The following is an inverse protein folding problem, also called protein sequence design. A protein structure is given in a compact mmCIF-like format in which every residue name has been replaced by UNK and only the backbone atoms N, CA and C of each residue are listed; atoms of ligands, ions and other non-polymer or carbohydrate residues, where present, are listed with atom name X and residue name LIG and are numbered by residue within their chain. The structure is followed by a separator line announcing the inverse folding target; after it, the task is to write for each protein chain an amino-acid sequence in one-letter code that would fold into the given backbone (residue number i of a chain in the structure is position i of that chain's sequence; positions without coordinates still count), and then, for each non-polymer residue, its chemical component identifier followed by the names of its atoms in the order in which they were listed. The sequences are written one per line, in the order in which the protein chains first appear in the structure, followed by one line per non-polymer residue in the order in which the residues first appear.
data_IF_063969879993
#
_entry.id   IF_063969879993
#
_cell.length_a   1.000
_cell.length_b   1.000
_cell.length_c   1.000
_cell.angle_alpha   90.00
_cell.angle_beta   90.00
_cell.angle_gamma   90.00
#
_symmetry.space_group_name_H-M   'P 1'
#
loop_
_entity.id
_entity.type
_entity.pdbx_description
1 polymer ?
#
# COMPACT_ATOMS: atom_id res chain seq x y z
N UNK A 1 15.22 67.70 -12.64
CA UNK A 1 13.51 66.85 -11.67
C UNK A 1 13.25 66.12 -12.75
N UNK A 2 13.26 64.89 -13.03
CA UNK A 2 12.91 63.86 -14.00
C UNK A 2 11.16 63.66 -14.05
N UNK A 3 10.58 63.56 -14.55
CA UNK A 3 9.63 63.49 -14.72
C UNK A 3 8.96 61.56 -15.38
N UNK A 4 8.98 60.78 -13.95
CA UNK A 4 8.98 59.37 -14.25
C UNK A 4 7.59 59.33 -14.74
N UNK A 5 7.32 58.57 -15.79
CA UNK A 5 6.45 58.03 -17.14
C UNK A 5 5.33 57.70 -16.19
N UNK A 6 3.93 58.17 -15.98
CA UNK A 6 3.02 56.76 -15.44
C UNK A 6 2.43 55.76 -16.09
N UNK A 7 3.42 55.19 -17.22
CA UNK A 7 2.73 54.02 -18.18
C UNK A 7 4.07 53.07 -17.89
N UNK A 8 5.22 53.81 -16.97
CA UNK A 8 5.83 52.56 -16.67
C UNK A 8 5.69 51.86 -15.68
N UNK A 9 5.02 52.50 -14.71
CA UNK A 9 4.43 52.07 -13.09
C UNK A 9 3.37 51.14 -13.54
N UNK A 10 2.50 51.34 -14.19
CA UNK A 10 1.35 50.33 -14.26
C UNK A 10 1.78 48.51 -15.13
N UNK A 11 2.98 49.39 -16.15
CA UNK A 11 3.22 48.13 -16.58
C UNK A 11 3.94 47.10 -15.66
N UNK A 12 4.91 47.71 -14.69
CA UNK A 12 5.41 46.94 -13.83
C UNK A 12 4.65 45.94 -12.27
N UNK A 13 3.72 46.94 -12.17
CA UNK A 13 2.76 46.27 -11.26
C UNK A 13 1.88 45.03 -12.05
N UNK A 14 1.39 45.14 -12.52
CA UNK A 14 0.92 44.40 -13.51
C UNK A 14 1.96 42.75 -13.83
N UNK A 15 2.79 42.98 -13.73
CA UNK A 15 4.24 42.34 -13.97
C UNK A 15 4.06 41.60 -12.87
N UNK A 16 4.57 42.48 -11.93
CA UNK A 16 4.35 41.79 -10.54
C UNK A 16 2.95 40.88 -9.84
N UNK A 17 1.78 41.34 -10.31
CA UNK A 17 0.66 40.44 -10.30
C UNK A 17 0.22 39.44 -11.08
N UNK A 18 1.02 39.10 -12.20
CA UNK A 18 0.84 37.68 -13.19
C UNK A 18 1.97 37.15 -12.35
N UNK A 19 2.69 37.58 -11.61
CA UNK A 19 4.20 36.57 -11.06
C UNK A 19 3.83 36.43 -9.70
N UNK A 20 3.04 36.91 -8.91
CA UNK A 20 2.07 36.44 -7.98
C UNK A 20 0.94 35.19 -8.05
N UNK A 21 0.36 35.86 -8.72
CA UNK A 21 -0.71 34.47 -9.78
C UNK A 21 0.06 33.25 -9.93
N UNK A 22 1.12 33.17 -10.49
CA UNK A 22 2.05 32.36 -10.75
C UNK A 22 2.89 31.81 -9.65
N UNK A 23 2.88 31.81 -8.88
CA UNK A 23 3.55 31.68 -7.70
C UNK A 23 2.02 30.94 -6.60
N UNK A 24 1.02 31.37 -6.70
CA UNK A 24 -0.47 30.48 -6.49
C UNK A 24 -0.37 29.48 -7.02
N UNK A 25 -0.60 29.72 -8.20
CA UNK A 25 -1.02 28.54 -9.28
C UNK A 25 0.00 27.49 -8.62
N UNK A 26 1.49 27.80 -8.88
CA UNK A 26 2.62 26.32 -8.95
C UNK A 26 2.16 25.92 -7.00
N UNK A 27 2.07 26.35 -6.36
CA UNK A 27 1.74 26.50 -4.60
C UNK A 27 0.43 25.61 -4.51
N UNK A 28 -0.79 25.90 -5.31
CA UNK A 28 -2.15 24.91 -5.28
C UNK A 28 -1.53 23.58 -6.40
N UNK A 29 -0.95 23.44 -7.19
CA UNK A 29 -0.46 22.21 -7.69
C UNK A 29 0.01 21.55 -6.82
N UNK A 30 1.48 21.99 -6.07
CA UNK A 30 2.00 21.19 -4.99
C UNK A 30 0.65 20.75 -4.37
N UNK A 31 0.33 21.24 -4.08
CA UNK A 31 -1.21 21.02 -3.09
C UNK A 31 -2.23 19.60 -3.94
N UNK A 32 -2.21 19.78 -4.54
CA UNK A 32 -3.24 19.06 -5.53
C UNK A 32 -2.86 18.04 -6.47
N UNK A 33 -1.15 17.96 -6.30
CA UNK A 33 -1.04 16.53 -7.25
C UNK A 33 -1.41 15.05 -6.36
N UNK A 34 -1.62 14.54 -7.03
CA UNK A 34 -1.56 13.39 -7.08
C UNK A 34 -0.46 12.64 -6.33
N UNK A 35 0.02 11.57 -5.48
CA UNK A 35 1.41 11.26 -5.04
C UNK A 35 2.45 11.03 -5.99
N UNK A 36 2.15 10.73 -7.01
CA UNK A 36 2.95 10.16 -8.43
C UNK A 36 3.41 11.11 -9.13
N UNK A 37 3.18 12.53 -8.57
CA UNK A 37 4.42 13.62 -9.29
C UNK A 37 5.61 13.83 -8.08
N UNK A 38 5.84 13.05 -7.18
CA UNK A 38 7.29 13.79 -6.39
C UNK A 38 8.65 13.16 -7.20
N UNK A 39 9.59 14.13 -7.60
CA UNK A 39 10.19 14.32 -8.21
C UNK A 39 10.82 13.14 -8.74
N UNK A 40 11.46 12.95 -9.54
CA UNK A 40 12.10 11.74 -10.02
C UNK A 40 13.33 11.10 -8.97
N UNK A 41 13.55 11.94 -7.84
CA UNK A 41 14.52 11.82 -6.81
C UNK A 41 13.99 11.07 -5.96
N UNK A 42 12.55 11.21 -5.85
CA UNK A 42 11.48 10.12 -4.84
C UNK A 42 11.21 8.51 -5.07
N UNK A 43 11.29 8.51 -6.78
CA UNK A 43 11.27 7.28 -7.03
C UNK A 43 12.52 6.31 -7.16
N UNK A 44 13.65 7.44 -7.49
CA UNK A 44 14.80 6.09 -7.42
C UNK A 44 15.17 5.83 -5.85
N UNK A 45 15.05 7.11 -5.04
CA UNK A 45 15.14 6.35 -2.91
C UNK A 45 14.33 5.32 -2.85
N UNK A 46 13.08 5.24 -3.44
CA UNK A 46 12.23 4.12 -2.75
C UNK A 46 12.46 2.96 -3.97
N UNK A 47 13.17 2.87 -5.53
CA UNK A 47 13.87 2.17 -5.65
C UNK A 47 15.46 1.44 -4.80
N UNK A 48 16.16 2.40 -4.68
CA UNK A 48 17.31 1.81 -3.96
C UNK A 48 17.38 1.39 -2.10
N UNK A 49 15.92 1.80 -1.88
CA UNK A 49 15.54 0.90 -0.34
C UNK A 49 14.82 -0.28 -0.97
N UNK A 50 14.01 -0.42 -2.20
CA UNK A 50 13.37 -1.89 -2.43
C UNK A 50 14.11 -2.78 -2.93
N UNK A 51 15.84 -2.50 -3.29
CA UNK A 51 16.88 -3.38 -3.64
C UNK A 51 17.53 -3.25 -2.43
N UNK A 52 17.97 -2.67 -1.97
CA UNK A 52 18.58 -2.93 -0.39
C UNK A 52 18.03 -4.08 0.62
N UNK A 53 16.90 -3.61 0.19
CA UNK A 53 15.61 -4.42 1.30
C UNK A 53 15.61 -5.94 0.64
N UNK A 54 15.51 -6.47 -0.77
CA UNK A 54 15.84 -7.40 -1.32
C UNK A 54 16.57 -8.27 -1.09
N UNK A 55 17.79 -7.44 -1.06
CA UNK A 55 19.31 -7.82 -1.19
C UNK A 55 19.52 -8.21 0.84
N UNK A 56 18.97 -7.28 1.59
CA UNK A 56 19.01 -7.61 2.77
C UNK A 56 17.73 -9.34 3.57
N UNK A 57 16.92 -9.02 3.00
CA UNK A 57 16.06 -10.12 3.21
C UNK A 57 16.64 -11.50 2.50
N UNK A 58 17.61 -11.21 1.35
CA UNK A 58 18.23 -12.69 0.58
C UNK A 58 19.19 -13.04 1.74
N UNK A 59 20.07 -12.07 1.84
CA UNK A 59 21.01 -12.26 3.17
C UNK A 59 21.23 -13.32 4.26
N UNK A 60 19.53 -12.61 4.68
CA UNK A 60 18.94 -13.27 6.63
C UNK A 60 18.43 -14.63 5.69
N UNK A 61 17.78 -15.00 4.81
CA UNK A 61 17.20 -16.25 3.84
C UNK A 61 18.43 -16.79 3.78
N UNK A 62 19.75 -16.64 3.44
CA UNK A 62 21.03 -17.31 3.16
C UNK A 62 21.73 -17.74 4.53
N UNK A 63 21.49 -17.18 5.38
CA UNK A 63 21.79 -17.08 6.76
C UNK A 63 21.40 -18.35 7.27
N UNK A 64 19.95 -18.30 7.18
CA UNK A 64 18.82 -19.18 7.67
C UNK A 64 19.03 -20.75 8.03
N UNK A 65 19.99 -21.16 6.22
CA UNK A 65 20.32 -22.75 6.27
C UNK A 65 21.47 -23.10 7.19
N UNK A 66 22.01 -22.10 7.76
CA UNK A 66 23.47 -22.86 8.31
C UNK A 66 23.05 -22.75 10.07
N UNK A 67 21.49 -22.39 11.01
CA UNK A 67 21.44 -22.22 11.63
C UNK A 67 20.76 -23.16 12.26
N UNK A 68 20.66 -24.64 11.62
CA UNK A 68 20.21 -25.49 11.99
C UNK A 68 21.71 -26.75 12.08
N UNK A 69 22.77 -26.35 12.01
CA UNK A 69 23.89 -27.00 12.46
C UNK A 69 24.37 -26.51 13.67
N UNK A 70 23.93 -25.05 14.82
CA UNK A 70 24.05 -24.32 15.56
C UNK A 70 23.86 -25.46 16.88
N UNK A 71 24.78 -25.18 17.74
CA UNK A 71 25.19 -26.05 19.21
C UNK A 71 23.77 -25.49 20.28
N UNK A 72 22.87 -25.76 21.17
CA UNK A 72 22.62 -24.96 21.82
C UNK A 72 22.54 -23.86 22.06
N UNK A 73 23.57 -24.11 23.33
CA UNK A 73 24.46 -23.00 24.10
C UNK A 73 24.73 -21.34 22.22
N UNK A 74 25.21 -21.73 21.39
CA UNK A 74 25.00 -20.97 20.47
C UNK A 74 24.21 -19.99 19.94
N UNK A 75 22.66 -20.85 19.77
CA UNK A 75 21.67 -20.29 19.38
C UNK A 75 20.71 -19.46 20.36
N UNK A 76 21.17 -19.48 21.34
CA UNK A 76 21.02 -18.54 22.63
C UNK A 76 21.41 -17.09 22.14
N UNK A 77 22.56 -17.47 22.40
CA UNK A 77 23.43 -16.12 22.42
C UNK A 77 23.11 -15.08 20.60
N UNK A 78 22.50 -15.71 19.64
CA UNK A 78 22.43 -15.33 18.64
C UNK A 78 21.15 -14.81 18.71
N UNK A 79 19.91 -15.63 19.14
CA UNK A 79 18.66 -14.84 19.36
C UNK A 79 18.53 -13.93 20.36
N UNK A 80 19.45 -13.80 21.45
CA UNK A 80 19.60 -12.72 22.33
C UNK A 80 20.61 -11.22 21.39
N UNK A 81 21.37 -11.71 20.21
CA UNK A 81 21.36 -10.70 18.82
C UNK A 81 20.69 -9.84 18.42
N UNK A 82 20.08 -10.79 17.62
CA UNK A 82 18.86 -10.41 16.45
C UNK A 82 17.88 -9.81 18.00
N UNK A 83 17.66 -10.35 18.96
CA UNK A 83 16.23 -9.60 19.77
C UNK A 83 17.13 -7.80 19.93
N UNK A 84 18.18 -7.81 19.88
CA UNK A 84 19.28 -6.42 20.08
C UNK A 84 19.26 -5.45 18.56
N UNK A 85 19.46 -6.41 17.67
CA UNK A 85 19.37 -5.90 16.35
C UNK A 85 18.19 -5.40 16.05
N UNK A 86 16.83 -5.96 16.67
CA UNK A 86 15.96 -5.71 16.20
C UNK A 86 14.74 -4.32 17.03
N UNK A 87 15.27 -4.63 18.37
CA UNK A 87 15.24 -3.08 18.99
C UNK A 87 16.19 -1.95 18.60
N UNK A 88 17.33 -1.80 18.71
CA UNK A 88 17.97 -1.24 17.77
C UNK A 88 17.60 -0.50 16.10
N UNK A 89 17.28 -1.35 15.58
CA UNK A 89 16.09 -0.81 14.30
C UNK A 89 14.85 -0.26 14.73
N UNK A 90 13.73 -1.18 15.64
CA UNK A 90 12.94 -0.20 16.15
C UNK A 90 13.04 0.77 16.18
N UNK A 91 13.87 1.23 17.07
CA UNK A 91 14.74 2.61 18.30
C UNK A 91 15.23 3.58 17.05
N UNK A 92 15.31 3.23 15.89
CA UNK A 92 15.58 4.29 14.77
C UNK A 92 14.77 4.50 13.40
N UNK A 93 13.68 3.53 13.45
CA UNK A 93 12.84 3.71 12.94
C UNK A 93 11.75 4.52 13.56
N UNK A 94 11.40 4.23 14.86
CA UNK A 94 11.00 5.22 15.56
C UNK A 94 11.21 7.31 15.46
N UNK A 95 12.73 7.00 15.69
CA UNK A 95 13.17 8.31 15.49
C UNK A 95 12.72 9.48 14.14
N UNK A 96 13.19 7.70 12.73
CA UNK A 96 12.42 8.44 11.52
C UNK A 96 11.23 9.06 11.42
N UNK A 97 10.62 8.32 12.11
CA UNK A 97 8.78 8.80 12.20
C UNK A 97 8.58 9.72 12.76
N UNK A 98 9.16 9.99 13.89
CA UNK A 98 9.20 11.61 14.53
C UNK A 98 9.69 12.51 14.07
N UNK A 99 10.86 12.47 12.86
CA UNK A 99 11.58 13.25 12.13
C UNK A 99 10.33 13.77 11.24
N UNK A 100 10.18 12.63 10.30
CA UNK A 100 8.82 12.71 9.22
C UNK A 100 7.81 13.85 9.62
N UNK A 101 6.97 13.36 11.10
CA UNK A 101 5.81 14.28 11.36
C UNK A 101 6.12 15.61 11.83
N UNK A 102 7.51 16.10 12.32
CA UNK A 102 8.19 16.77 12.14
C UNK A 102 8.32 17.66 11.18
N UNK A 103 8.92 17.38 10.00
CA UNK A 103 8.75 17.94 9.01
C UNK A 103 7.59 18.36 8.18
N UNK A 104 6.43 17.52 8.28
CA UNK A 104 5.40 17.50 7.48
C UNK A 104 4.62 18.50 8.37
N UNK A 105 4.84 18.73 9.90
CA UNK A 105 4.32 19.59 10.47
C UNK A 105 4.67 20.83 10.02
N UNK A 106 6.02 21.09 10.35
CA UNK A 106 6.82 22.22 9.45
C UNK A 106 6.48 23.18 8.62
N UNK A 107 6.43 21.72 7.17
CA UNK A 107 5.84 21.73 5.44
C UNK A 107 4.42 22.35 5.80
N UNK A 108 3.55 21.97 6.61
CA UNK A 108 2.14 22.58 6.54
C UNK A 108 2.39 23.70 7.08
N UNK A 109 2.66 24.06 8.16
CA UNK A 109 3.02 25.50 8.91
C UNK A 109 3.50 26.54 8.02
N UNK A 110 4.38 26.49 6.74
CA UNK A 110 5.21 27.07 6.17
C UNK A 110 4.14 27.40 4.86
N UNK A 111 3.45 25.99 4.41
CA UNK A 111 2.56 26.40 3.48
C UNK A 111 1.26 27.37 3.59
N UNK A 112 0.71 27.08 4.62
CA UNK A 112 -0.77 28.51 5.10
C UNK A 112 -0.17 29.49 5.41
N UNK A 113 1.48 29.30 5.77
CA UNK A 113 2.34 30.89 6.02
C UNK A 113 2.32 31.49 4.30
N UNK A 114 2.78 30.78 3.33
CA UNK A 114 2.85 31.22 1.66
C UNK A 114 1.91 31.79 1.37
N UNK A 115 0.46 30.93 1.75
CA UNK A 115 -0.40 31.46 1.40
C UNK A 115 -0.56 32.73 1.76
N UNK A 116 -1.07 33.07 3.09
CA UNK A 116 -1.47 33.95 3.90
C UNK A 116 -0.91 35.75 3.44
N UNK A 117 0.62 34.98 3.30
CA UNK A 117 1.79 35.85 1.96
C UNK A 117 1.26 36.81 1.31
N UNK A 118 0.92 35.74 0.26
CA UNK A 118 0.54 35.93 -1.30
C UNK A 118 -1.04 36.08 -1.22
N UNK A 119 -1.76 36.17 -0.66
CA UNK A 119 -3.12 36.90 -0.12
C UNK A 119 -2.82 38.54 0.07
N UNK A 120 -2.40 38.62 1.30
CA UNK A 120 -1.86 39.83 1.27
C UNK A 120 -0.86 40.73 0.59
N UNK A 121 -0.25 40.03 -0.46
CA UNK A 121 0.16 40.74 -1.56
C UNK A 121 -0.59 41.10 -2.90
N UNK A 122 -1.61 39.86 -2.87
CA UNK A 122 -2.85 40.18 -3.81
C UNK A 122 -3.77 41.57 -3.25
N UNK A 123 -4.11 41.56 -1.73
CA UNK A 123 -4.87 42.81 -1.84
C UNK A 123 -4.20 43.98 -1.61
N UNK A 124 -2.94 43.78 -1.30
CA UNK A 124 -2.15 45.15 -1.08
C UNK A 124 -1.67 45.53 -3.00
N UNK A 125 -1.36 45.05 -3.67
CA UNK A 125 -1.61 45.09 -5.05
C UNK A 125 -2.73 45.72 -6.20
N UNK A 126 -4.18 45.23 -5.58
CA UNK A 126 -5.45 46.03 -5.49
C UNK A 126 -5.95 46.93 -5.45
N UNK A 127 -4.96 47.56 -4.22
CA UNK A 127 -5.22 49.04 -3.34
C UNK A 127 -4.23 49.84 -3.66
N UNK A 128 -3.20 48.98 -4.39
CA UNK A 128 -2.61 50.51 -5.34
C UNK A 128 -2.99 50.39 -6.91
N UNK A 129 -3.50 49.96 -7.27
CA UNK A 129 -4.33 49.91 -8.99
C UNK A 129 -5.48 50.33 -8.62
N UNK A 130 -6.15 50.47 -7.45
CA UNK A 130 -7.15 51.23 -7.12
C UNK A 130 -7.05 53.03 -7.43
N UNK A 131 -5.96 52.94 -6.37
CA UNK A 131 -5.40 54.87 -6.15
C UNK A 131 -5.11 55.54 -7.54
N UNK A 132 -4.91 54.87 -8.69
CA UNK A 132 -4.70 55.03 -9.57
C UNK A 132 -5.78 55.46 -10.56
N UNK A 133 -6.86 54.99 -10.41
CA UNK A 133 -8.21 54.82 -11.19
C UNK A 133 -9.09 56.31 -10.43
N UNK A 134 -8.62 56.26 -9.28
CA UNK A 134 -9.49 57.54 -8.87
C UNK A 134 -8.68 58.96 -9.42
N UNK A 135 -7.89 59.04 -9.63
CA UNK A 135 -7.41 60.79 -10.57
C UNK A 135 -7.66 60.62 -12.03
N UNK A 136 -8.61 59.72 -13.00
CA UNK A 136 -8.73 59.40 -14.48
C UNK A 136 -10.36 59.67 -14.73
N UNK A 137 -11.37 59.69 -13.96
CA UNK A 137 -12.45 59.67 -13.92
C UNK A 137 -13.38 60.52 -14.74
N UNK A 138 -13.06 60.77 -16.40
CA UNK A 138 -13.82 61.55 -16.73
C UNK A 138 -14.08 61.06 -18.34
N UNK A 139 -15.89 60.81 -18.36
CA UNK A 139 -16.18 59.73 -19.92
C UNK A 139 -16.84 59.00 -19.73
N UNK A 140 -17.67 58.05 -19.92
CA UNK A 140 -18.23 56.79 -20.72
C UNK A 140 -19.32 57.34 -22.18
N UNK A 141 -20.01 56.40 -22.86
CA UNK A 141 -19.99 54.95 -22.77
C UNK A 141 -19.60 54.44 -24.44
N UNK A 142 -19.85 52.88 -24.12
CA UNK A 142 -20.15 52.24 -25.37
C UNK A 142 -20.87 51.29 -25.75
N UNK A 143 -21.46 50.96 -26.66
CA UNK A 143 -22.94 50.21 -26.51
C UNK A 143 -22.98 48.27 -26.73
N UNK A 144 -24.34 48.56 -26.49
CA UNK A 144 -24.48 47.01 -27.12
C UNK A 144 -24.24 46.59 -27.83
N UNK A 145 -23.68 45.06 -27.56
CA UNK A 145 -23.80 43.70 -28.37
C UNK A 145 -24.28 42.37 -28.32
N UNK A 146 -24.62 42.18 -29.58
CA UNK A 146 -25.85 41.43 -29.34
C UNK A 146 -26.08 40.02 -29.10
N UNK A 147 -27.41 39.74 -28.42
CA UNK A 147 -27.76 38.39 -28.24
C UNK A 147 -27.17 37.52 -29.14
N UNK A 148 -26.11 36.36 -28.77
CA UNK A 148 -25.22 35.16 -29.05
C UNK A 148 -26.21 33.58 -28.63
N UNK A 149 -26.90 33.51 -29.66
CA UNK A 149 -27.23 31.75 -29.55
C UNK A 149 -26.76 31.17 -28.25
N UNK A 150 -27.54 31.32 -27.05
CA UNK A 150 -27.17 31.27 -25.92
C UNK A 150 -27.73 28.86 -25.65
N UNK A 151 -28.00 28.69 -26.21
CA UNK A 151 -28.76 27.42 -26.40
C UNK A 151 -28.07 25.97 -26.94
N UNK A 152 -27.23 26.67 -28.08
CA UNK A 152 -26.00 25.44 -28.67
C UNK A 152 -25.20 25.67 -27.40
N UNK A 153 -24.62 26.70 -26.53
CA UNK A 153 -23.43 26.95 -25.47
C UNK A 153 -23.89 26.52 -24.25
N UNK A 154 -25.15 26.09 -23.86
CA UNK A 154 -25.98 25.29 -22.94
C UNK A 154 -25.40 23.71 -23.32
N UNK A 155 -25.70 23.42 -24.45
CA UNK A 155 -26.01 21.81 -24.93
C UNK A 155 -24.03 21.52 -24.71
N UNK A 156 -23.10 22.37 -25.33
CA UNK A 156 -21.97 22.09 -25.74
C UNK A 156 -20.99 22.18 -24.23
N UNK A 157 -21.49 22.51 -23.00
CA UNK A 157 -21.49 22.54 -21.66
C UNK A 157 -21.76 21.17 -21.25
N UNK A 158 -23.01 20.52 -21.17
CA UNK A 158 -23.59 19.49 -21.25
C UNK A 158 -22.82 18.17 -21.68
N UNK A 159 -22.51 18.09 -22.61
CA UNK A 159 -21.78 17.33 -23.35
C UNK A 159 -19.89 17.29 -22.80
N UNK A 160 -19.49 18.40 -22.77
CA UNK A 160 -18.38 18.75 -22.24
C UNK A 160 -18.07 17.80 -20.99
N UNK A 161 -19.27 18.48 -19.95
CA UNK A 161 -19.59 17.45 -18.25
C UNK A 161 -19.70 16.25 -18.74
N UNK A 162 -20.67 15.94 -19.55
CA UNK A 162 -20.63 14.08 -19.79
C UNK A 162 -19.14 13.20 -20.15
N UNK A 163 -18.55 14.23 -20.87
CA UNK A 163 -17.32 13.49 -21.19
C UNK A 163 -16.35 13.51 -20.56
N UNK A 164 -16.01 14.26 -19.34
CA UNK A 164 -15.44 14.75 -18.57
C UNK A 164 -15.78 13.61 -17.07
N UNK A 165 -17.24 13.13 -16.95
CA UNK A 165 -18.01 12.30 -15.99
C UNK A 165 -17.27 10.72 -16.91
N UNK A 166 -17.21 10.56 -17.71
CA UNK A 166 -16.97 9.02 -18.29
C UNK A 166 -15.43 8.99 -18.45
N UNK A 167 -14.67 10.54 -18.74
CA UNK A 167 -13.28 10.03 -18.36
C UNK A 167 -12.95 9.83 -16.72
N UNK A 168 -13.32 10.16 -15.86
CA UNK A 168 -13.30 9.72 -14.60
C UNK A 168 -13.28 8.29 -14.20
N UNK A 169 -14.82 7.60 -14.59
CA UNK A 169 -15.01 6.20 -14.68
C UNK A 169 -13.98 5.67 -15.62
N UNK A 170 -13.61 5.83 -16.69
CA UNK A 170 -12.30 5.63 -17.35
C UNK A 170 -11.29 5.11 -16.57
N UNK A 171 -10.76 6.44 -16.15
CA UNK A 171 -9.62 6.64 -14.91
C UNK A 171 -10.01 5.84 -13.62
N UNK A 172 -11.01 5.86 -12.78
CA UNK A 172 -11.00 4.81 -12.06
C UNK A 172 -11.13 2.84 -12.10
N UNK A 173 -11.91 2.83 -13.10
CA UNK A 173 -11.48 1.56 -14.08
C UNK A 173 -10.69 0.98 -14.08
N UNK A 174 -9.47 1.99 -14.88
CA UNK A 174 -7.89 1.46 -15.02
C UNK A 174 -7.04 1.65 -13.33
N UNK A 175 -7.71 2.30 -12.29
CA UNK A 175 -7.22 2.18 -11.78
C UNK A 175 -7.28 0.98 -10.44
N UNK A 176 -8.83 0.61 -10.96
CA UNK A 176 -9.51 -0.72 -9.97
C UNK A 176 -8.70 -1.69 -10.77
N UNK A 177 -7.94 -1.84 -11.80
CA UNK A 177 -7.73 -3.04 -12.76
C UNK A 177 -5.76 -3.02 -12.24
N UNK A 178 -5.48 -2.07 -12.32
CA UNK A 178 -4.13 -1.58 -11.22
C UNK A 178 -4.41 -2.86 -10.10
N UNK A 179 -5.23 -1.81 -9.29
CA UNK A 179 -5.47 -2.49 -8.07
C UNK A 179 -5.35 -4.40 -7.98
N UNK A 180 -6.31 -4.51 -9.11
CA UNK A 180 -6.46 -5.69 -9.24
C UNK A 180 -5.26 -6.70 -9.68
N UNK A 181 -4.60 -6.00 -10.45
CA UNK A 181 -3.34 -6.85 -10.64
C UNK A 181 -2.09 -7.03 -9.43
N UNK A 182 -1.98 -5.70 -8.74
CA UNK A 182 -1.24 -6.03 -7.19
C UNK A 182 -1.81 -7.26 -6.43
N UNK A 183 -3.12 -7.13 -6.21
CA UNK A 183 -3.83 -8.27 -5.43
C UNK A 183 -3.54 -9.71 -6.10
N UNK A 184 -3.31 -9.67 -7.36
CA UNK A 184 -3.03 -11.09 -7.95
C UNK A 184 -2.20 -11.76 -8.15
N UNK A 185 -0.61 -10.16 -7.73
CA UNK A 185 0.32 -10.76 -7.43
C UNK A 185 1.25 -10.66 -5.97
N UNK A 186 0.41 -10.50 -5.15
CA UNK A 186 0.30 -10.24 -3.76
C UNK A 186 -0.33 -12.02 -3.45
N UNK A 187 -1.08 -12.25 -4.08
CA UNK A 187 -1.76 -13.38 -3.78
C UNK A 187 -0.68 -15.27 -4.40
N UNK A 188 -0.16 -14.70 -5.60
CA UNK A 188 1.18 -15.47 -6.03
C UNK A 188 2.56 -15.60 -5.48
N UNK A 189 2.60 -14.22 -4.29
CA UNK A 189 3.88 -14.78 -3.34
C UNK A 189 3.70 -15.08 -2.10
N UNK A 190 2.34 -15.10 -1.61
CA UNK A 190 1.34 -15.56 -0.65
C UNK A 190 1.20 -17.42 -0.28
N UNK A 191 0.52 -17.75 -1.84
CA UNK A 191 0.78 -18.65 -2.16
C UNK A 191 2.25 -20.09 -2.46
N UNK A 192 3.35 -18.90 -2.48
CA UNK A 192 5.10 -19.43 -2.66
C UNK A 192 5.17 -19.41 -1.67
N UNK A 193 5.05 -18.77 -0.57
CA UNK A 193 5.62 -18.63 0.68
C UNK A 193 4.95 -19.96 1.72
N UNK A 194 3.97 -19.51 1.73
CA UNK A 194 2.78 -20.63 2.77
C UNK A 194 2.72 -22.11 2.23
N UNK A 195 2.50 -21.95 0.62
CA UNK A 195 2.28 -23.04 -0.16
C UNK A 195 0.51 -23.26 0.00
N UNK A 196 -0.08 -22.30 0.41
CA UNK A 196 -1.45 -22.53 0.48
C UNK A 196 -1.94 -21.45 -0.52
N UNK A 197 -2.97 -22.14 -1.30
CA UNK A 197 -3.24 -22.07 -1.94
C UNK A 197 -5.04 -22.01 -2.50
N UNK A 198 -6.01 -20.71 -2.29
CA UNK A 198 -7.44 -20.74 -2.67
C UNK A 198 -7.89 -21.28 -4.02
N UNK A 199 -8.50 -23.02 -4.04
CA UNK A 199 -8.94 -23.24 -5.65
C UNK A 199 -10.31 -22.69 -5.76
N UNK A 200 -11.10 -22.42 -4.53
CA UNK A 200 -12.57 -21.90 -4.89
C UNK A 200 -12.99 -21.53 -3.20
N UNK A 201 -14.14 -20.35 -3.23
CA UNK A 201 -14.67 -19.70 -2.47
C UNK A 201 -16.21 -19.71 -2.63
N UNK A 202 -16.95 -20.68 -2.70
CA UNK A 202 -18.85 -20.20 -2.82
C UNK A 202 -18.86 -20.25 -1.18
N UNK A 203 -20.09 -19.91 -0.79
CA UNK A 203 -19.98 -18.88 0.42
C UNK A 203 -20.29 -19.68 1.44
N UNK A 204 -20.65 -21.41 1.08
CA UNK A 204 -20.77 -22.14 1.79
C UNK A 204 -19.87 -23.63 1.66
N UNK A 205 -18.70 -23.24 1.13
CA UNK A 205 -17.67 -23.89 1.33
C UNK A 205 -15.89 -23.28 0.74
N UNK A 206 -15.17 -23.48 0.92
CA UNK A 206 -13.44 -22.92 1.23
C UNK A 206 -13.11 -24.12 0.86
N UNK A 207 -12.47 -24.53 -0.61
CA UNK A 207 -11.65 -25.14 -1.65
C UNK A 207 -10.46 -24.80 -1.09
N UNK A 208 -9.07 -25.52 -0.68
CA UNK A 208 -7.80 -25.31 -0.66
C UNK A 208 -6.95 -26.22 -1.35
N UNK A 209 -5.40 -25.78 -1.87
CA UNK A 209 -4.69 -26.50 -2.29
C UNK A 209 -3.64 -26.49 -0.60
N UNK A 210 -2.92 -26.84 -0.42
CA UNK A 210 -1.73 -27.56 0.50
C UNK A 210 -0.40 -28.09 -0.27
N UNK A 211 0.34 -27.20 -0.66
CA UNK A 211 1.85 -27.53 -1.18
C UNK A 211 2.69 -27.61 0.57
N UNK A 212 3.06 -28.81 0.58
CA UNK A 212 4.08 -29.07 2.03
C UNK A 212 5.26 -29.59 1.15
N UNK A 213 6.27 -28.90 1.09
CA UNK A 213 7.40 -29.32 1.13
C UNK A 213 8.41 -30.07 2.00
N UNK A 214 8.75 -31.69 1.31
CA UNK A 214 9.31 -32.51 2.32
C UNK A 214 10.92 -32.18 2.26
N UNK A 215 11.99 -32.17 3.55
CA UNK A 215 13.33 -32.04 3.33
C UNK A 215 13.59 -33.69 3.13
N UNK A 216 14.41 -33.43 2.38
CA UNK A 216 15.00 -34.91 1.79
C UNK A 216 15.93 -35.07 2.87
N UNK A 217 15.72 -35.79 3.63
CA UNK A 217 16.67 -36.99 4.50
C UNK A 217 17.96 -37.44 4.41
N UNK A 218 18.23 -37.79 3.17
CA UNK A 218 18.98 -38.07 2.16
C UNK A 218 20.38 -37.55 2.52
N UNK A 219 20.46 -36.20 3.09
CA UNK A 219 21.84 -36.19 3.56
C UNK A 219 22.14 -36.56 5.04
N UNK A 220 21.48 -37.02 5.44
CA UNK A 220 21.82 -37.63 7.24
C UNK A 220 22.67 -38.57 7.42
N UNK A 221 21.82 -39.72 6.10
CA UNK A 221 22.66 -40.91 6.42
C UNK A 221 24.22 -40.98 5.84
N UNK A 222 25.01 -40.33 5.31
CA UNK A 222 26.89 -40.20 5.26
C UNK A 222 26.94 -40.98 4.02
N UNK A 223 26.27 -40.86 2.99
CA UNK A 223 26.65 -41.66 1.65
C UNK A 223 27.16 -40.77 0.86
N UNK A 224 27.67 -40.26 0.50
CA UNK A 224 28.42 -39.24 -0.59
C UNK A 224 28.54 -39.88 -2.04
N UNK A 225 27.25 -39.41 -2.79
CA UNK A 225 27.20 -39.15 -4.17
C UNK A 225 26.99 -37.69 -3.98
N UNK A 226 27.73 -36.65 -4.56
CA UNK A 226 27.00 -35.09 -5.11
C UNK A 226 27.21 -35.35 -6.51
N UNK A 227 26.16 -35.69 -6.69
CA UNK A 227 25.83 -35.42 -8.39
C UNK A 227 23.76 -35.90 -7.47
N UNK A 228 23.19 -34.54 -7.84
CA UNK A 228 22.13 -34.84 -8.82
C UNK A 228 20.65 -33.53 -7.95
N UNK A 229 21.17 -32.40 -8.66
CA UNK A 229 19.93 -31.29 -8.58
C UNK A 229 18.41 -32.17 -8.23
N UNK A 230 18.64 -31.67 -6.93
CA UNK A 230 17.41 -32.83 -5.98
C UNK A 230 16.18 -31.39 -5.95
N UNK A 231 15.43 -32.12 -6.53
CA UNK A 231 13.91 -31.15 -6.63
C UNK A 231 13.83 -31.36 -5.26
N UNK A 232 13.04 -30.71 -4.57
CA UNK A 232 12.05 -30.77 -2.94
C UNK A 232 11.33 -32.13 -3.46
N UNK A 233 11.03 -33.22 -2.78
CA UNK A 233 9.58 -33.71 -2.80
C UNK A 233 8.19 -32.89 -2.31
N UNK A 234 7.45 -32.41 -3.61
CA UNK A 234 6.59 -31.86 -2.81
C UNK A 234 5.07 -32.64 -2.62
N UNK A 235 4.07 -32.55 -1.47
CA UNK A 235 3.14 -33.17 -1.65
C UNK A 235 2.14 -31.86 -1.61
N UNK A 236 1.23 -32.53 -2.35
CA UNK A 236 0.02 -31.45 -2.60
C UNK A 236 -1.12 -32.43 -1.96
N UNK A 237 -1.88 -31.43 -1.10
CA UNK A 237 -3.51 -32.07 -0.63
C UNK A 237 -3.97 -31.00 -1.49
N UNK A 238 -5.70 -31.27 -0.96
CA UNK A 238 -6.66 -30.45 -1.26
C UNK A 238 -7.33 -30.71 0.34
N UNK A 239 -7.52 -29.80 0.67
CA UNK A 239 -8.63 -29.23 2.22
C UNK A 239 -9.93 -28.88 1.81
N UNK A 240 -11.10 -29.46 1.64
CA UNK A 240 -12.40 -29.10 1.91
C UNK A 240 -13.13 -28.60 2.86
N UNK A 241 -12.85 -27.20 3.32
CA UNK A 241 -13.95 -26.82 4.36
C UNK A 241 -15.42 -26.59 4.45
N UNK A 242 -16.11 -27.63 5.15
CA UNK A 242 -17.47 -26.72 4.57
C UNK A 242 -18.22 -25.41 5.87
N UNK A 243 -19.08 -24.25 5.58
CA UNK A 243 -19.24 -23.61 6.09
C UNK A 243 -20.97 -23.43 6.56
N UNK A 244 -21.25 -23.02 7.44
CA UNK A 244 -22.74 -23.13 7.80
C UNK A 244 -23.09 -21.76 7.43
N UNK A 245 -24.02 -21.73 6.11
CA UNK A 245 -24.28 -20.61 5.52
C UNK A 245 -24.59 -18.97 5.84
N UNK A 246 -23.27 -18.05 4.73
CA UNK A 246 -22.45 -17.35 5.44
C UNK A 246 -22.02 -16.96 6.72
N UNK A 247 -21.60 -17.77 7.24
CA UNK A 247 -20.86 -17.53 8.55
C UNK A 247 -19.22 -18.01 8.40
N UNK A 248 -18.64 -18.00 9.51
CA UNK A 248 -17.43 -18.47 9.38
C UNK A 248 -17.45 -19.80 10.10
N UNK A 249 -18.59 -20.45 10.37
CA UNK A 249 -18.70 -21.59 10.99
C UNK A 249 -18.35 -22.45 10.60
N UNK A 250 -17.13 -23.58 10.96
CA UNK A 250 -17.02 -24.69 10.26
C UNK A 250 -18.30 -25.88 10.60
N UNK A 251 -18.68 -26.38 9.62
CA UNK A 251 -19.24 -27.90 9.98
C UNK A 251 -18.63 -28.92 9.41
N UNK A 252 -18.15 -29.23 8.65
CA UNK A 252 -17.25 -29.97 8.11
C UNK A 252 -15.82 -30.29 7.26
N UNK A 253 -14.62 -30.92 7.61
CA UNK A 253 -13.55 -30.64 6.84
C UNK A 253 -13.62 -32.07 6.12
N UNK A 254 -12.92 -32.04 4.90
CA UNK A 254 -12.36 -33.07 4.14
C UNK A 254 -10.59 -33.07 3.68
N UNK A 255 -10.26 -34.23 3.18
CA UNK A 255 -8.98 -34.00 2.67
C UNK A 255 -8.74 -34.80 1.88
N UNK A 256 -8.16 -34.65 0.54
CA UNK A 256 -7.91 -35.50 -0.64
C UNK A 256 -5.95 -35.19 -0.96
N UNK A 257 -5.31 -36.47 -0.64
CA UNK A 257 -6.30 -37.78 -0.16
C UNK A 257 -6.42 -38.03 0.72
N UNK A 258 -7.05 -38.66 1.42
CA UNK A 258 -7.50 -39.07 2.60
C UNK A 258 -6.24 -40.00 3.57
N UNK A 259 -5.16 -39.85 3.45
CA UNK A 259 -3.99 -40.75 3.52
C UNK A 259 -3.32 -39.40 5.61
N UNK A 260 -4.31 -38.99 5.61
CA UNK A 260 -3.44 -37.84 6.75
C UNK A 260 -4.99 -37.85 7.20
N UNK A 261 -4.79 -38.07 8.86
CA UNK A 261 -6.49 -38.11 9.67
C UNK A 261 -6.25 -36.89 10.45
N UNK A 262 -7.41 -36.58 10.32
CA UNK A 262 -7.68 -35.02 10.61
C UNK A 262 -9.21 -34.46 11.30
N UNK A 263 -9.57 -36.07 11.95
CA UNK A 263 -10.93 -36.09 12.67
C UNK A 263 -10.84 -35.15 14.51
N UNK A 264 -9.47 -35.39 14.52
CA UNK A 264 -9.13 -34.73 16.55
C UNK A 264 -9.28 -33.20 15.96
N UNK A 265 -8.71 -32.71 14.75
CA UNK A 265 -8.65 -31.56 14.68
C UNK A 265 -9.91 -30.40 14.53
N UNK A 266 -11.07 -31.64 14.00
CA UNK A 266 -12.64 -30.94 13.40
C UNK A 266 -13.03 -30.86 15.28
N UNK A 267 -12.98 -31.96 15.87
CA UNK A 267 -13.14 -31.94 17.00
C UNK A 267 -12.65 -30.91 18.06
N UNK A 268 -11.40 -30.60 17.90
CA UNK A 268 -10.74 -29.71 18.87
C UNK A 268 -11.31 -27.87 18.08
N UNK A 269 -11.45 -28.16 17.00
CA UNK A 269 -12.21 -26.37 15.98
C UNK A 269 -13.02 -26.61 17.28
N UNK A 270 -14.29 -27.77 17.09
CA UNK A 270 -15.94 -27.29 17.74
C UNK A 270 -15.37 -26.85 19.06
N UNK A 271 -14.57 -27.35 19.88
CA UNK A 271 -14.00 -27.18 21.27
C UNK A 271 -13.49 -26.17 21.38
N UNK A 272 -12.51 -25.08 20.47
CA UNK A 272 -12.13 -24.04 20.06
C UNK A 272 -13.64 -22.87 20.73
N UNK A 273 -14.66 -23.22 20.09
CA UNK A 273 -15.66 -22.45 19.95
C UNK A 273 -16.16 -21.94 20.86
N UNK A 274 -16.56 -23.46 21.95
CA UNK A 274 -16.77 -23.14 23.36
C UNK A 274 -16.08 -22.37 24.18
N UNK A 275 -14.41 -22.40 23.70
CA UNK A 275 -13.40 -21.77 24.70
C UNK A 275 -13.85 -19.89 24.80
N UNK A 276 -13.83 -19.70 23.31
CA UNK A 276 -14.02 -18.70 22.60
C UNK A 276 -15.02 -17.53 23.09
N UNK A 277 -16.62 -18.40 23.39
CA UNK A 277 -17.42 -17.77 24.13
C UNK A 277 -17.51 -17.06 25.74
N UNK A 278 -16.25 -18.00 26.41
CA UNK A 278 -16.40 -17.41 27.36
C UNK A 278 -14.58 -16.56 28.09
N UNK A 279 -13.83 -16.21 26.67
CA UNK A 279 -12.71 -15.59 27.14
C UNK A 279 -12.38 -14.51 25.93
N UNK A 280 -12.58 -13.31 25.99
CA UNK A 280 -11.79 -12.02 25.06
C UNK A 280 -10.71 -12.09 24.93
N UNK A 281 -9.83 -12.78 25.17
CA UNK A 281 -8.57 -12.56 25.15
C UNK A 281 -7.34 -13.42 24.38
N UNK A 282 -8.09 -14.45 23.77
CA UNK A 282 -7.30 -15.02 23.13
C UNK A 282 -7.22 -15.42 21.63
N UNK A 283 -6.42 -14.82 20.45
CA UNK A 283 -6.00 -15.11 19.39
C UNK A 283 -7.01 -14.74 18.57
N UNK A 284 -6.57 -13.02 17.57
CA UNK A 284 -6.92 -12.96 16.45
C UNK A 284 -7.23 -13.70 15.68
N UNK A 285 -7.12 -14.76 15.57
CA UNK A 285 -6.45 -15.48 14.29
C UNK A 285 -8.24 -16.05 13.79
N UNK A 286 -8.57 -16.08 13.11
CA UNK A 286 -9.71 -16.71 12.22
C UNK A 286 -9.81 -18.31 12.76
N UNK A 287 -11.12 -18.82 13.04
CA UNK A 287 -11.47 -20.17 13.22
C UNK A 287 -10.40 -20.91 11.82
N UNK A 288 -11.18 -20.74 10.68
CA UNK A 288 -9.95 -21.39 9.68
C UNK A 288 -8.82 -21.19 9.29
N UNK A 289 -8.59 -20.14 9.86
CA UNK A 289 -6.74 -19.86 9.87
C UNK A 289 -5.70 -20.95 10.73
N UNK A 290 -6.78 -21.44 12.11
CA UNK A 290 -6.53 -21.78 12.85
C UNK A 290 -6.29 -23.69 12.22
N UNK A 291 -7.31 -24.03 11.68
CA UNK A 291 -7.51 -25.46 11.17
C UNK A 291 -6.37 -25.17 10.04
N UNK A 292 -6.74 -24.65 9.49
CA UNK A 292 -5.59 -24.54 8.22
C UNK A 292 -4.14 -25.01 8.60
N UNK A 293 -3.81 -24.26 9.58
CA UNK A 293 -2.34 -24.25 10.45
C UNK A 293 -1.92 -25.79 11.01
N UNK A 294 -3.01 -26.31 11.90
CA UNK A 294 -3.16 -27.57 12.07
C UNK A 294 -3.31 -28.80 11.34
N UNK A 295 -3.65 -28.70 10.03
CA UNK A 295 -3.93 -29.32 9.28
C UNK A 295 -2.51 -29.41 8.79
N UNK A 296 -1.88 -28.52 7.84
CA UNK A 296 -0.10 -28.44 7.69
C UNK A 296 0.42 -28.95 8.51
N UNK A 297 0.57 -28.92 10.04
CA UNK A 297 1.40 -29.53 10.70
C UNK A 297 0.98 -31.05 10.88
N UNK A 298 0.00 -31.44 10.64
CA UNK A 298 -0.72 -33.22 10.68
C UNK A 298 -0.06 -33.50 9.57
N UNK A 299 0.22 -32.77 8.13
CA UNK A 299 0.82 -33.25 6.65
C UNK A 299 1.93 -33.88 7.30
N UNK A 300 3.03 -32.69 7.64
CA UNK A 300 3.81 -32.34 7.77
C UNK A 300 4.95 -33.68 8.86
N UNK A 301 4.05 -33.62 9.89
CA UNK A 301 4.12 -34.63 11.22
C UNK A 301 4.21 -35.55 10.59
N UNK A 302 2.83 -36.39 9.40
CA UNK A 302 2.56 -37.46 9.21
C UNK A 302 3.65 -38.09 8.27
N UNK A 303 4.34 -36.92 7.14
CA UNK A 303 5.20 -37.84 6.43
C UNK A 303 6.35 -37.96 6.95
N UNK A 304 6.56 -36.86 8.07
CA UNK A 304 8.25 -37.00 8.33
C UNK A 304 8.27 -38.31 9.41
N UNK A 305 7.44 -38.92 9.98
CA UNK A 305 7.39 -40.18 10.72
C UNK A 305 6.97 -41.59 9.77
N UNK A 306 6.81 -41.30 8.94
CA UNK A 306 7.05 -43.04 7.53
C UNK A 306 8.32 -42.75 7.36
#
# INVERSE_FOLDING_TARGET
MEEEDPHEGSLHLQQIRSRVKELELLHRNCRDEPEESRSSDSQTLVQDFSLQFETKVKEVAEEYIDVDLLDVEDSDAYLEYLRKELHSVEAESAKVSEEIERLSMSHAQDSTRLERDLEGLLLSLDSMSSQDVEKSKENPPFTSSMDVNDDDKFKMFELENQIEEKRMILKSLEDLDSVRKRFDAAEQVEDALTGLKVLEFDGNFIRLQLRTYIPKLDGLLGQQKLDHTTEPSELIHELLIHLKDKTTEITKLEMFPNDVYIGDIIEAADSFRQVRLHSAMLDARSSVQWVVAKVQDRIISTTLRK
#
